data_IF_036511838590
#
_entry.id   IF_036511838590
#
_cell.length_a   1.000
_cell.length_b   1.000
_cell.length_c   1.000
_cell.angle_alpha   90.00
_cell.angle_beta   90.00
_cell.angle_gamma   90.00
#
_symmetry.space_group_name_H-M   'P 1'
#
loop_
_entity.id
_entity.type
_entity.pdbx_description
1 polymer ?
#
# COMPACT_ATOMS: atom_id res chain seq x y z
N UNK A 1 0.75 47.16 -36.49
CA UNK A 1 0.08 46.33 -37.78
C UNK A 1 -0.12 45.15 -37.93
N UNK A 2 -0.79 44.70 -37.71
CA UNK A 2 -1.27 43.26 -38.45
C UNK A 2 -0.49 42.00 -39.04
N UNK A 3 -0.73 40.87 -39.11
CA UNK A 3 -1.24 40.44 -38.78
C UNK A 3 -1.08 38.67 -38.64
N UNK A 4 -1.61 37.96 -37.89
CA UNK A 4 -2.01 36.32 -38.09
C UNK A 4 -0.96 35.09 -38.29
N UNK A 5 -1.58 34.03 -37.50
CA UNK A 5 -1.44 32.83 -37.89
C UNK A 5 -1.39 31.49 -37.03
N UNK A 6 -2.32 31.25 -36.56
CA UNK A 6 -3.16 29.29 -36.55
C UNK A 6 -2.37 28.77 -36.77
N UNK A 7 -2.43 27.62 -35.96
CA UNK A 7 -3.29 26.79 -34.97
C UNK A 7 -2.58 25.43 -34.49
N UNK A 8 -2.27 24.72 -33.48
CA UNK A 8 -3.98 24.05 -33.61
C UNK A 8 -4.11 23.25 -31.95
N UNK A 9 -5.27 23.39 -31.65
CA UNK A 9 -6.22 23.11 -30.61
C UNK A 9 -6.99 22.27 -30.62
N UNK A 10 -7.09 21.20 -30.04
CA UNK A 10 -8.66 20.72 -29.86
C UNK A 10 -8.90 20.79 -28.75
N UNK A 11 -10.00 21.59 -28.97
CA UNK A 11 -11.61 22.10 -27.89
C UNK A 11 -12.10 20.97 -27.90
N UNK A 12 -12.16 20.61 -26.33
CA UNK A 12 -13.23 19.72 -26.30
C UNK A 12 -14.41 20.65 -25.91
N UNK A 13 -15.33 20.98 -26.77
CA UNK A 13 -16.40 21.82 -26.68
C UNK A 13 -17.88 21.24 -25.56
N UNK A 14 -18.08 21.69 -24.52
CA UNK A 14 -19.22 21.70 -23.79
C UNK A 14 -19.31 23.42 -23.65
N UNK A 15 -20.35 23.99 -24.54
CA UNK A 15 -20.94 25.38 -23.85
C UNK A 15 -22.12 25.09 -23.19
N UNK A 16 -21.67 25.26 -21.74
CA UNK A 16 -22.58 25.70 -21.04
C UNK A 16 -22.09 26.36 -19.61
N UNK A 17 -22.42 27.59 -19.23
CA UNK A 17 -22.21 28.65 -17.71
C UNK A 17 -23.83 28.70 -17.53
N UNK A 18 -23.71 27.60 -16.72
CA UNK A 18 -25.09 27.63 -15.70
C UNK A 18 -25.56 26.60 -15.85
N UNK A 19 -25.98 25.97 -14.80
CA UNK A 19 -27.51 25.25 -14.72
C UNK A 19 -26.90 23.04 -14.13
N UNK A 20 -26.94 22.82 -13.18
CA UNK A 20 -27.34 21.47 -12.46
C UNK A 20 -25.51 21.11 -12.19
N UNK A 21 -25.03 20.71 -11.51
CA UNK A 21 -23.91 20.19 -11.22
C UNK A 21 -24.79 18.80 -10.84
N UNK A 22 -23.92 18.41 -12.01
CA UNK A 22 -24.39 16.60 -12.30
C UNK A 22 -22.75 16.18 -11.47
N UNK A 23 -23.36 15.54 -9.78
CA UNK A 23 -22.46 15.44 -9.15
C UNK A 23 -21.73 14.03 -9.34
N UNK A 24 -20.38 13.76 -10.18
CA UNK A 24 -19.58 12.79 -10.38
C UNK A 24 -19.71 12.27 -8.76
N UNK A 25 -19.51 11.02 -8.02
CA UNK A 25 -18.76 10.33 -7.30
C UNK A 25 -17.12 10.19 -7.08
N UNK A 26 -16.11 9.98 -6.54
CA UNK A 26 -14.97 9.89 -6.39
C UNK A 26 -14.90 9.15 -5.23
N UNK A 27 -14.58 7.63 -5.19
CA UNK A 27 -14.54 7.10 -3.88
C UNK A 27 -13.32 6.47 -4.01
N UNK A 28 -12.60 6.09 -2.43
CA UNK A 28 -11.55 5.29 -2.38
C UNK A 28 -11.13 4.96 -0.82
N UNK A 29 -10.43 4.03 -0.64
CA UNK A 29 -10.38 3.24 0.84
C UNK A 29 -9.58 4.22 2.01
N UNK A 30 -9.67 5.33 1.39
CA UNK A 30 -8.65 6.03 2.84
C UNK A 30 -7.02 5.97 2.56
N UNK A 31 -6.42 6.58 2.54
CA UNK A 31 -4.95 6.74 2.54
C UNK A 31 -4.07 7.29 3.82
N UNK A 32 -4.78 7.13 5.59
CA UNK A 32 -4.90 7.58 6.47
C UNK A 32 -3.78 6.64 7.63
N UNK A 33 -3.72 5.16 6.94
CA UNK A 33 -3.65 4.19 8.14
C UNK A 33 -2.20 4.00 8.21
N UNK A 34 -1.79 4.21 9.84
CA UNK A 34 -0.47 4.31 10.22
C UNK A 34 0.25 3.29 10.23
N UNK A 35 1.10 3.22 9.31
CA UNK A 35 2.48 1.71 9.08
C UNK A 35 3.87 3.02 8.49
N UNK A 36 4.70 2.05 8.95
CA UNK A 36 6.12 2.60 9.06
C UNK A 36 6.62 1.62 7.84
N UNK A 37 5.70 0.47 6.90
CA UNK A 37 6.20 0.29 5.50
C UNK A 37 6.25 0.76 4.31
N UNK A 38 7.46 1.42 3.99
CA UNK A 38 7.73 1.89 2.54
C UNK A 38 6.72 1.93 1.17
N UNK A 39 6.69 0.49 1.27
CA UNK A 39 5.46 0.52 0.23
C UNK A 39 4.28 0.65 0.61
N UNK A 40 3.70 0.00 1.65
CA UNK A 40 2.13 0.95 1.78
C UNK A 40 2.37 2.71 1.88
N UNK A 41 3.11 3.10 2.27
CA UNK A 41 3.26 4.63 2.45
C UNK A 41 3.35 5.24 0.96
N UNK A 42 4.37 4.64 0.15
CA UNK A 42 4.18 4.98 -1.35
C UNK A 42 2.89 4.55 -1.76
N UNK A 43 2.27 3.33 -1.94
CA UNK A 43 1.35 3.20 -2.24
C UNK A 43 -0.17 4.34 -1.64
N UNK A 44 0.10 4.66 -0.50
CA UNK A 44 -0.51 5.80 0.11
C UNK A 44 -0.55 6.55 -0.83
N UNK A 45 0.70 7.69 -0.75
CA UNK A 45 0.81 9.13 -1.73
C UNK A 45 0.45 8.67 -2.80
N UNK A 46 0.73 7.30 -3.80
CA UNK A 46 -0.17 7.57 -4.83
C UNK A 46 -1.36 7.91 -5.00
N UNK A 47 -1.82 7.02 -4.18
CA UNK A 47 -4.00 6.69 -4.22
C UNK A 47 -4.02 8.19 -3.60
N UNK A 48 -3.13 9.21 -3.06
CA UNK A 48 -3.61 10.14 -2.62
C UNK A 48 -3.73 11.55 -3.56
N UNK A 49 -2.22 11.33 -4.14
CA UNK A 49 -1.97 12.13 -5.33
C UNK A 49 -3.27 11.88 -6.53
N UNK A 50 -3.76 10.61 -6.82
CA UNK A 50 -5.21 10.50 -7.80
C UNK A 50 -6.17 11.19 -7.35
N UNK A 51 -6.56 10.61 -6.16
CA UNK A 51 -7.53 11.50 -5.79
C UNK A 51 -7.39 13.00 -5.83
N UNK A 52 -6.34 13.71 -5.41
CA UNK A 52 -6.79 15.23 -5.16
C UNK A 52 -6.67 15.41 -6.82
N UNK A 53 -6.01 14.73 -7.74
CA UNK A 53 -5.77 14.97 -9.38
C UNK A 53 -7.42 14.53 -9.50
N UNK A 54 -7.97 13.99 -9.43
CA UNK A 54 -9.04 13.64 -10.17
C UNK A 54 -10.48 14.94 -9.14
N UNK A 55 -9.95 15.43 -8.26
CA UNK A 55 -10.84 16.34 -7.76
C UNK A 55 -10.90 17.40 -7.69
N UNK A 56 -9.86 17.98 -8.30
CA UNK A 56 -9.04 19.15 -9.23
C UNK A 56 -9.75 18.90 -10.56
N UNK A 57 -9.58 18.03 -11.39
CA UNK A 57 -9.82 17.58 -12.36
C UNK A 57 -12.00 18.03 -12.63
N UNK A 58 -12.41 17.57 -11.60
CA UNK A 58 -13.91 16.99 -12.07
C UNK A 58 -14.38 18.40 -11.03
N UNK A 59 -13.94 19.05 -10.18
CA UNK A 59 -14.41 20.14 -9.63
C UNK A 59 -14.80 19.14 -7.83
N UNK A 60 -15.04 17.96 -7.81
CA UNK A 60 -16.17 16.98 -6.65
C UNK A 60 -15.14 16.82 -5.66
N UNK A 61 -15.57 16.63 -4.19
CA UNK A 61 -15.30 16.32 -3.00
C UNK A 61 -15.15 14.51 -3.51
N UNK A 62 -13.88 13.67 -3.18
CA UNK A 62 -13.66 12.43 -2.92
C UNK A 62 -14.64 12.32 -1.44
N UNK A 63 -14.90 11.24 -0.97
CA UNK A 63 -15.63 9.99 -0.25
C UNK A 63 -15.19 8.69 0.08
N UNK A 64 -14.97 7.98 1.40
CA UNK A 64 -14.14 6.98 1.51
C UNK A 64 -15.52 6.09 1.13
N UNK A 65 -15.21 4.79 0.77
CA UNK A 65 -16.32 3.68 0.44
C UNK A 65 -17.16 3.50 1.37
N UNK A 66 -17.18 3.53 2.25
CA UNK A 66 -18.04 3.48 4.02
C UNK A 66 -18.75 4.67 4.25
N UNK A 67 -18.66 6.14 3.29
CA UNK A 67 -19.16 7.04 3.53
C UNK A 67 -20.44 6.73 3.34
N UNK A 68 -21.43 7.44 3.80
CA UNK A 68 -23.39 7.42 3.66
C UNK A 68 -23.57 8.47 2.81
N UNK A 69 -22.96 9.42 1.71
CA UNK A 69 -23.56 10.47 0.94
C UNK A 69 -24.12 9.80 -0.17
N UNK A 70 -25.61 9.59 -0.37
CA UNK A 70 -25.83 9.46 -1.97
C UNK A 70 -24.89 10.37 -3.03
N UNK A 71 -24.12 9.93 -3.93
CA UNK A 71 -23.88 10.40 -4.75
C UNK A 71 -24.09 9.89 -6.14
N UNK A 72 -25.15 10.26 -7.29
CA UNK A 72 -25.06 10.68 -8.30
C UNK A 72 -26.25 10.60 -8.80
N UNK A 73 -26.34 11.60 -9.85
CA UNK A 73 -28.03 11.86 -10.75
C UNK A 73 -27.33 11.87 -12.44
N UNK A 74 -27.40 11.12 -12.75
CA UNK A 74 -27.13 11.01 -14.51
C UNK A 74 -27.13 12.05 -15.65
N UNK A 75 -26.23 12.41 -16.54
CA UNK A 75 -25.49 11.67 -16.76
C UNK A 75 -24.05 11.91 -16.25
N UNK A 76 -23.45 11.20 -15.54
CA UNK A 76 -21.92 11.27 -14.43
C UNK A 76 -21.04 10.28 -14.57
N UNK A 77 -19.61 10.29 -15.27
CA UNK A 77 -18.65 9.14 -14.78
C UNK A 77 -18.52 9.39 -13.49
N UNK A 78 -18.41 8.26 -12.88
CA UNK A 78 -18.04 8.17 -11.59
C UNK A 78 -16.97 7.27 -11.23
N UNK A 79 -15.81 7.08 -10.39
CA UNK A 79 -14.39 6.96 -10.15
C UNK A 79 -14.55 6.16 -8.69
N UNK A 80 -13.68 4.98 -9.02
CA UNK A 80 -13.53 4.06 -7.52
C UNK A 80 -12.08 3.93 -7.53
N UNK A 81 -11.19 4.46 -6.81
CA UNK A 81 -9.51 4.60 -7.06
C UNK A 81 -9.45 3.59 -5.68
N UNK A 82 -8.38 2.85 -6.59
CA UNK A 82 -7.37 1.74 -4.96
C UNK A 82 -6.20 1.10 -5.74
N UNK A 83 -5.59 0.42 -4.61
CA UNK A 83 -3.84 -0.08 -5.72
C UNK A 83 -4.10 -1.45 -5.49
N UNK A 84 -3.79 -1.29 -6.82
CA UNK A 84 -3.79 -2.91 -6.82
C UNK A 84 -4.72 -3.86 -6.59
N UNK A 85 -4.73 -5.21 -7.48
CA UNK A 85 -6.02 -6.38 -7.11
C UNK A 85 -6.31 -6.53 -5.61
N UNK A 86 -5.25 -6.20 -4.71
CA UNK A 86 -4.94 -6.78 -3.29
C UNK A 86 -5.29 -5.43 -2.79
N UNK A 87 -5.35 -4.00 -2.57
CA UNK A 87 -6.57 -2.32 -2.51
C UNK A 87 -7.40 -2.69 -2.66
N UNK A 88 -8.12 -3.52 -3.99
CA UNK A 88 -9.27 -3.56 -3.84
C UNK A 88 -9.53 -4.60 -3.02
N UNK A 89 -9.34 -6.12 -3.01
CA UNK A 89 -9.39 -6.99 -2.00
C UNK A 89 -9.33 -7.39 -0.73
N UNK A 90 -8.59 -6.11 -0.66
CA UNK A 90 -7.96 -6.28 1.05
C UNK A 90 -9.40 -5.37 1.60
N UNK A 91 -9.95 -3.99 1.32
CA UNK A 91 -10.86 -2.98 1.59
C UNK A 91 -12.06 -3.05 1.35
N UNK A 92 -12.10 -4.39 0.05
CA UNK A 92 -13.49 -4.71 -0.45
C UNK A 92 -14.05 -6.01 0.76
N UNK A 93 -15.32 -5.14 0.91
CA UNK A 93 -16.26 -6.25 0.51
C UNK A 93 -16.52 -6.86 -0.56
N UNK A 94 -16.97 -8.06 -0.86
CA UNK A 94 -16.96 -8.83 -1.87
C UNK A 94 -17.57 -8.16 -3.02
N UNK A 95 -17.35 -8.17 -4.66
CA UNK A 95 -17.93 -7.05 -6.20
C UNK A 95 -19.18 -7.36 -5.38
N UNK A 96 -20.01 -8.13 -4.90
CA UNK A 96 -21.49 -8.25 -4.82
C UNK A 96 -21.97 -7.26 -3.49
N UNK A 97 -21.37 -6.63 -2.68
CA UNK A 97 -21.26 -5.91 -1.10
C UNK A 97 -21.20 -5.00 -1.98
N UNK A 98 -19.90 -4.53 -2.54
CA UNK A 98 -19.95 -3.02 -3.24
C UNK A 98 -20.71 -2.90 -3.92
N UNK A 99 -21.13 -3.62 -5.49
CA UNK A 99 -22.53 -3.44 -6.03
C UNK A 99 -23.63 -2.55 -5.08
N UNK A 100 -23.90 -3.86 -4.08
CA UNK A 100 -25.33 -3.43 -3.11
C UNK A 100 -24.89 -2.17 -2.52
N UNK A 101 -23.84 -1.68 -2.12
CA UNK A 101 -23.73 -0.08 -1.53
C UNK A 101 -23.43 0.46 -2.90
N UNK A 102 -22.78 0.40 -3.96
CA UNK A 102 -23.54 1.59 -4.93
C UNK A 102 -24.42 1.79 -5.32
N UNK A 103 -25.89 0.74 -5.83
CA UNK A 103 -26.95 0.53 -5.79
C UNK A 103 -27.97 0.74 -4.67
N UNK A 104 -27.62 0.72 -4.26
CA UNK A 104 -28.74 0.89 -2.70
C UNK A 104 -28.46 2.31 -2.11
N UNK A 105 -26.63 2.69 -1.63
CA UNK A 105 -26.88 3.67 -1.01
C UNK A 105 -26.34 4.82 -2.02
N UNK A 106 -25.10 4.59 -2.83
CA UNK A 106 -25.18 5.69 -3.85
C UNK A 106 -25.83 6.04 -4.72
N UNK A 107 -26.95 5.36 -4.96
CA UNK A 107 -28.04 5.56 -5.97
C UNK A 107 -27.09 5.38 -7.63
N UNK A 108 -26.68 4.47 -7.92
CA UNK A 108 -26.34 4.15 -9.39
C UNK A 108 -28.00 3.46 -9.53
N UNK A 109 -27.54 4.54 -11.23
CA UNK A 109 -28.73 3.49 -12.07
C UNK A 109 -28.47 3.79 -13.30
N UNK A 110 -28.98 2.77 -14.25
CA UNK A 110 -29.10 2.86 -15.42
C UNK A 110 -28.48 4.07 -16.06
N UNK A 111 -27.14 3.94 -16.97
CA UNK A 111 -26.88 4.56 -17.89
C UNK A 111 -25.68 5.64 -17.32
N UNK A 112 -25.68 5.71 -15.93
CA UNK A 112 -24.30 5.47 -15.43
C UNK A 112 -22.83 4.45 -15.73
N UNK A 113 -21.84 5.36 -15.66
CA UNK A 113 -19.95 4.94 -15.35
C UNK A 113 -19.90 5.21 -14.38
N UNK A 114 -19.08 3.70 -13.68
CA UNK A 114 -17.99 3.49 -13.09
C UNK A 114 -16.58 3.59 -13.80
N UNK A 115 -15.63 3.97 -13.73
CA UNK A 115 -14.11 3.86 -13.83
C UNK A 115 -13.55 3.39 -12.67
N UNK A 116 -12.70 2.18 -12.33
CA UNK A 116 -11.98 1.59 -11.76
C UNK A 116 -10.78 1.79 -11.96
N UNK A 117 -10.08 3.16 -11.20
CA UNK A 117 -8.54 3.33 -11.53
C UNK A 117 -8.34 2.47 -10.08
N UNK A 118 -7.50 1.03 -10.59
CA UNK A 118 -6.35 -0.17 -9.67
C UNK A 118 -5.94 -0.76 -11.37
N UNK A 119 -5.32 -1.16 -11.01
CA UNK A 119 -4.32 -2.25 -12.26
C UNK A 119 -5.26 -3.76 -11.92
N UNK A 120 -5.15 -3.76 -13.47
CA UNK A 120 -5.64 -5.34 -14.02
C UNK A 120 -7.55 -5.00 -13.73
N UNK A 121 -8.27 -3.97 -13.16
CA UNK A 121 -9.28 -4.64 -13.00
C UNK A 121 -10.44 -4.74 -14.30
N UNK A 122 -9.56 -4.00 -15.27
CA UNK A 122 -10.45 -4.90 -16.56
C UNK A 122 -9.66 -5.80 -17.61
N UNK A 123 -9.27 -6.70 -16.74
CA UNK A 123 -8.49 -8.02 -17.04
C UNK A 123 -9.78 -8.95 -17.43
N UNK A 124 -9.91 -10.16 -18.12
CA UNK A 124 -10.75 -10.90 -18.53
C UNK A 124 -10.53 -11.62 -16.70
N UNK A 125 -12.36 -11.58 -16.40
CA UNK A 125 -12.69 -11.78 -14.97
C UNK A 125 -12.12 -11.27 -14.10
N UNK A 126 -12.01 -9.73 -14.28
CA UNK A 126 -11.14 -8.96 -13.59
C UNK A 126 -12.25 -8.17 -12.68
N UNK A 127 -12.12 -7.61 -11.71
CA UNK A 127 -12.70 -6.53 -10.86
C UNK A 127 -14.04 -5.88 -11.64
N UNK A 128 -13.30 -5.18 -12.85
CA UNK A 128 -14.38 -4.66 -13.53
C UNK A 128 -16.01 -5.55 -14.08
N UNK A 129 -15.43 -6.51 -14.36
CA UNK A 129 -16.57 -7.47 -15.19
C UNK A 129 -17.22 -8.20 -13.83
N UNK A 130 -16.64 -8.44 -12.69
CA UNK A 130 -17.27 -8.98 -11.65
C UNK A 130 -18.41 -7.97 -10.96
N UNK A 131 -17.91 -6.80 -10.73
CA UNK A 131 -18.80 -6.27 -10.62
C UNK A 131 -19.95 -5.48 -11.34
N UNK A 132 -19.66 -5.27 -12.73
CA UNK A 132 -20.91 -4.87 -13.67
C UNK A 132 -21.56 -6.68 -14.03
N UNK A 133 -21.55 -7.51 -13.16
CA UNK A 133 -22.23 -8.63 -13.10
C UNK A 133 -23.10 -8.82 -12.02
N UNK A 134 -22.51 -8.58 -10.75
CA UNK A 134 -23.07 -7.73 -9.32
C UNK A 134 -24.06 -6.71 -9.22
N UNK A 135 -23.70 -5.89 -10.08
CA UNK A 135 -24.58 -4.45 -10.09
C UNK A 135 -25.82 -5.44 -11.25
N UNK A 136 -25.70 -5.97 -12.29
CA UNK A 136 -26.88 -6.38 -12.80
C UNK A 136 -27.32 -7.44 -12.27
N UNK A 137 -26.71 -8.02 -11.69
CA UNK A 137 -27.96 -9.41 -10.77
C UNK A 137 -28.88 -8.12 -9.29
N UNK A 138 -28.44 -7.08 -9.02
CA UNK A 138 -29.39 -6.19 -8.75
C UNK A 138 -30.73 -5.48 -9.57
N UNK A 139 -30.56 -5.97 -10.40
CA UNK A 139 -31.75 -5.58 -11.63
C UNK A 139 -31.37 -3.87 -12.01
N UNK A 140 -30.04 -3.23 -11.87
CA UNK A 140 -29.45 -1.73 -12.76
C UNK A 140 -28.89 -2.43 -13.86
N UNK A 141 -29.30 -1.74 -14.43
CA UNK A 141 -28.88 -2.43 -16.34
C UNK A 141 -28.35 -1.42 -16.78
N UNK A 142 -27.57 -1.32 -17.71
CA UNK A 142 -27.07 -0.61 -18.51
C UNK A 142 -25.77 0.50 -18.05
N UNK A 143 -25.27 0.11 -17.06
CA UNK A 143 -24.48 0.27 -16.23
C UNK A 143 -22.84 0.26 -16.99
N UNK A 144 -22.25 1.19 -17.72
CA UNK A 144 -20.96 0.77 -17.57
C UNK A 144 -19.82 0.70 -16.33
N UNK A 145 -19.27 -0.56 -16.37
CA UNK A 145 -18.13 -0.70 -15.80
C UNK A 145 -17.03 -0.79 -16.34
N UNK A 146 -15.75 0.37 -16.39
CA UNK A 146 -14.28 0.39 -17.21
C UNK A 146 -13.34 -0.48 -15.69
N UNK A 147 -11.98 -0.92 -16.36
CA UNK A 147 -11.16 -0.90 -15.52
C UNK A 147 -9.90 -0.87 -16.24
N UNK A 148 -8.82 -0.81 -16.05
CA UNK A 148 -7.59 -0.86 -17.19
C UNK A 148 -7.37 -2.28 -17.56
N UNK A 149 -6.97 -2.72 -18.64
CA UNK A 149 -6.38 -4.32 -18.40
C UNK A 149 -5.27 -4.33 -17.70
N UNK A 150 -3.88 -3.43 -17.94
CA UNK A 150 -2.77 -3.61 -17.07
C UNK A 150 -2.59 -2.97 -15.95
N UNK A 151 -1.67 -1.97 -16.05
CA UNK A 151 -1.24 -0.96 -14.91
C UNK A 151 -2.06 0.04 -15.07
N UNK A 152 -2.12 0.71 -14.41
CA UNK A 152 -2.67 2.28 -14.12
C UNK A 152 -2.07 3.18 -13.01
N UNK A 153 -1.34 4.21 -13.62
CA UNK A 153 -1.31 5.27 -12.59
C UNK A 153 -1.77 6.58 -13.16
N UNK A 154 -2.22 7.17 -12.07
CA UNK A 154 -3.01 8.67 -11.91
C UNK A 154 -2.03 10.16 -11.26
N UNK A 155 -1.56 10.91 -12.08
CA UNK A 155 -1.27 12.10 -11.38
C UNK A 155 -1.58 13.31 -12.12
N UNK A 156 -1.05 14.23 -11.81
CA UNK A 156 -1.44 15.37 -12.25
C UNK A 156 -0.94 15.74 -13.79
N UNK A 157 -0.52 14.98 -14.81
CA UNK A 157 -0.23 15.23 -16.11
C UNK A 157 -1.81 13.99 -16.77
N UNK A 158 -2.50 13.84 -15.95
CA UNK A 158 -3.55 12.70 -16.75
C UNK A 158 -3.30 11.16 -16.08
N UNK A 159 -3.81 10.33 -16.77
CA UNK A 159 -3.65 9.27 -16.69
C UNK A 159 -2.73 8.17 -17.55
N UNK A 160 -2.41 7.12 -16.84
CA UNK A 160 -1.35 6.02 -17.33
C UNK A 160 -1.28 4.91 -17.44
N UNK A 161 -1.65 4.44 -18.92
CA UNK A 161 -1.87 3.21 -18.93
C UNK A 161 -0.62 2.29 -19.38
N UNK A 162 -0.05 1.23 -18.46
CA UNK A 162 1.01 0.56 -18.95
C UNK A 162 1.17 -1.16 -19.37
N UNK A 163 0.85 -1.86 -20.21
CA UNK A 163 1.21 -3.40 -20.36
C UNK A 163 2.10 -3.83 -19.16
N UNK A 164 3.37 -3.41 -19.35
CA UNK A 164 4.23 -3.47 -18.22
C UNK A 164 5.26 -2.38 -18.08
N UNK A 165 6.18 -2.30 -17.26
CA UNK A 165 7.19 -1.11 -16.54
C UNK A 165 8.60 -1.77 -17.44
N UNK A 166 8.79 -0.25 -18.17
CA UNK A 166 10.49 -0.48 -18.91
C UNK A 166 11.60 -0.26 -17.89
N UNK A 167 11.72 -1.20 -17.44
CA UNK A 167 12.82 -1.23 -16.22
C UNK A 167 13.98 -1.07 -16.71
N UNK A 168 14.61 -1.21 -18.09
CA UNK A 168 15.76 -0.94 -18.34
C UNK A 168 15.91 1.29 -18.68
N UNK A 169 15.01 1.33 -18.52
CA UNK A 169 15.43 3.17 -18.77
C UNK A 169 16.34 3.76 -18.02
N UNK A 170 17.65 4.35 -18.05
CA UNK A 170 18.50 5.15 -17.04
C UNK A 170 17.66 6.42 -16.34
N UNK A 171 16.39 6.93 -17.11
CA UNK A 171 15.79 8.07 -16.39
C UNK A 171 15.06 7.16 -15.51
N UNK A 172 14.26 6.08 -15.37
CA UNK A 172 13.57 5.52 -14.55
C UNK A 172 14.62 4.91 -13.55
N UNK A 173 15.42 4.49 -13.57
CA UNK A 173 16.37 3.84 -13.01
C UNK A 173 16.98 4.84 -12.13
N UNK A 174 17.31 5.94 -12.17
CA UNK A 174 17.80 7.04 -11.71
C UNK A 174 16.31 8.18 -10.80
N UNK A 175 15.50 8.04 -11.12
CA UNK A 175 14.10 8.11 -10.45
C UNK A 175 13.97 7.34 -9.28
N UNK A 176 13.94 5.90 -9.48
CA UNK A 176 13.62 5.01 -8.23
C UNK A 176 15.07 4.95 -7.39
N UNK A 177 16.38 5.62 -7.71
CA UNK A 177 17.55 5.51 -7.13
C UNK A 177 17.17 7.07 -5.78
N UNK A 178 16.57 8.15 -6.82
CA UNK A 178 16.73 9.01 -5.87
C UNK A 178 15.39 8.86 -4.94
N UNK A 179 14.60 8.56 -5.22
CA UNK A 179 13.76 7.34 -4.16
C UNK A 179 13.79 7.34 -2.94
N UNK A 180 14.86 6.00 -3.63
CA UNK A 180 15.44 4.74 -2.39
C UNK A 180 16.36 5.65 -1.18
N UNK A 181 17.20 6.71 -1.71
CA UNK A 181 17.86 7.90 -1.13
C UNK A 181 16.80 9.05 0.20
N UNK A 182 15.76 8.70 -0.34
CA UNK A 182 14.36 9.64 0.61
C UNK A 182 13.99 8.32 1.88
N UNK A 183 13.51 7.15 1.12
CA UNK A 183 13.83 6.22 1.87
C UNK A 183 14.13 6.01 2.65
N UNK A 184 15.67 6.13 2.44
CA UNK A 184 17.05 6.13 3.73
C UNK A 184 16.84 6.97 4.41
N UNK A 185 16.76 7.85 4.10
CA UNK A 185 16.80 9.54 4.90
C UNK A 185 15.72 9.20 5.66
N UNK A 186 14.47 9.09 5.27
CA UNK A 186 13.06 9.18 6.23
C UNK A 186 13.41 8.02 7.45
N UNK A 187 14.14 6.65 6.80
CA UNK A 187 13.93 5.58 7.89
C UNK A 187 15.45 6.03 8.80
N UNK A 188 16.35 6.68 8.71
CA UNK A 188 17.63 7.26 9.63
C UNK A 188 16.61 7.90 10.81
N UNK A 189 15.65 8.95 10.07
CA UNK A 189 14.95 9.42 10.73
C UNK A 189 14.00 8.90 11.91
N UNK A 190 13.61 7.86 10.98
CA UNK A 190 12.30 7.30 11.82
C UNK A 190 13.27 6.36 12.88
N UNK A 191 14.22 5.56 12.86
CA UNK A 191 15.08 4.90 13.67
C UNK A 191 15.68 5.63 14.68
N UNK A 192 16.47 6.71 14.72
CA UNK A 192 16.30 8.13 15.29
C UNK A 192 15.46 8.58 16.62
N UNK A 193 14.46 8.45 15.75
CA UNK A 193 13.00 8.88 16.87
C UNK A 193 13.05 7.55 17.99
N UNK A 194 12.54 6.56 17.24
CA UNK A 194 12.60 5.13 17.92
C UNK A 194 13.57 4.95 19.12
N UNK A 195 15.04 5.12 18.59
CA UNK A 195 16.39 5.37 19.85
C UNK A 195 16.19 6.01 21.20
N UNK A 196 15.72 7.45 20.53
CA UNK A 196 15.66 8.39 21.22
C UNK A 196 14.32 8.19 22.29
N UNK A 197 13.56 7.84 21.90
CA UNK A 197 12.57 7.45 22.39
C UNK A 197 13.01 6.29 23.66
N UNK A 198 13.60 5.18 22.96
CA UNK A 198 13.74 3.89 24.19
C UNK A 198 15.24 4.85 25.14
N UNK A 199 15.78 5.73 24.73
CA UNK A 199 16.47 6.40 25.40
C UNK A 199 15.75 6.98 26.66
N UNK A 200 14.96 7.81 26.35
CA UNK A 200 14.10 8.67 27.39
C UNK A 200 13.09 7.55 28.42
N UNK A 201 12.18 6.73 27.68
CA UNK A 201 12.14 5.49 28.24
C UNK A 201 12.87 4.72 29.33
N UNK A 202 14.19 4.24 29.01
CA UNK A 202 14.99 3.61 29.60
C UNK A 202 15.12 4.58 30.96
N UNK A 203 15.44 6.12 31.13
CA UNK A 203 15.53 6.53 32.18
C UNK A 203 14.29 6.67 33.25
N UNK A 204 12.91 6.42 32.71
CA UNK A 204 11.50 6.58 33.55
C UNK A 204 11.49 5.23 33.95
N UNK A 205 11.69 4.49 32.94
CA UNK A 205 11.78 2.66 33.66
C UNK A 205 13.27 2.31 34.52
N UNK A 206 14.28 2.69 34.83
CA UNK A 206 15.67 2.47 35.93
C UNK A 206 15.06 3.22 36.68
N UNK A 207 14.81 4.27 36.80
CA UNK A 207 14.08 5.10 38.51
C UNK A 207 12.91 3.92 38.78
N UNK A 208 12.21 3.58 38.35
CA UNK A 208 11.02 2.89 38.88
C UNK A 208 11.27 1.47 39.01
N UNK A 209 12.09 0.57 38.16
CA UNK A 209 12.79 -0.37 38.39
C UNK A 209 14.20 -1.00 37.41
N UNK A 210 15.46 -0.33 38.06
CA UNK A 210 16.43 -0.79 37.79
C UNK A 210 16.69 -2.09 37.05
N UNK A 211 16.00 -3.37 37.95
CA UNK A 211 17.10 -4.35 37.51
C UNK A 211 16.39 -4.83 36.01
N UNK A 212 14.82 -4.54 36.05
CA UNK A 212 14.11 -4.81 34.53
C UNK A 212 14.48 -4.45 33.76
N UNK A 213 14.84 -2.79 33.98
CA UNK A 213 15.23 -2.03 32.64
C UNK A 213 16.59 -2.59 32.28
N UNK A 214 17.79 -2.78 33.10
CA UNK A 214 18.94 -3.54 32.66
C UNK A 214 19.08 -4.38 31.76
N UNK A 215 17.71 -5.86 32.76
CA UNK A 215 17.36 -6.82 31.49
C UNK A 215 17.11 -6.48 30.33
N UNK A 216 15.85 -6.19 29.53
CA UNK A 216 15.61 -5.51 28.34
C UNK A 216 16.55 -4.95 27.85
N UNK A 217 17.54 -3.86 28.09
CA UNK A 217 18.21 -3.38 27.58
C UNK A 217 19.67 -4.08 26.76
N UNK A 218 20.41 -5.17 28.15
CA UNK A 218 20.94 -6.34 27.75
C UNK A 218 20.32 -7.31 26.69
N UNK A 219 19.30 -7.82 27.22
CA UNK A 219 18.84 -8.92 26.11
C UNK A 219 18.61 -8.37 24.62
N UNK A 220 18.39 -6.79 24.15
CA UNK A 220 18.36 -6.39 23.43
C UNK A 220 20.13 -5.99 22.78
N UNK A 221 20.80 -6.11 23.39
CA UNK A 221 22.49 -6.05 23.72
C UNK A 221 22.65 -7.24 22.80
N UNK A 222 22.31 -8.14 23.54
CA UNK A 222 23.04 -9.69 23.68
C UNK A 222 22.19 -10.33 22.21
N UNK A 223 21.51 -9.56 21.47
CA UNK A 223 20.43 -10.10 19.53
C UNK A 223 21.36 -9.31 18.37
N UNK A 224 22.82 -8.44 19.00
CA UNK A 224 23.29 -7.65 18.26
C UNK A 224 24.18 -8.95 17.03
N UNK A 225 24.52 -8.35 15.71
CA UNK A 225 25.00 -9.20 14.82
C UNK A 225 26.45 -8.71 15.78
N UNK A 226 27.48 -9.63 15.12
CA UNK A 226 28.89 -10.00 15.90
C UNK A 226 29.34 -9.09 15.55
N UNK A 227 29.28 -7.85 14.11
CA UNK A 227 30.01 -6.66 13.68
C UNK A 227 29.84 -5.71 14.81
N UNK A 228 28.98 -5.72 15.82
CA UNK A 228 28.24 -4.69 16.54
C UNK A 228 28.88 -5.13 17.64
N UNK A 229 29.41 -6.70 18.04
CA UNK A 229 29.91 -6.60 19.38
C UNK A 229 31.13 -6.70 19.25
N UNK A 230 31.78 -6.88 18.22
CA UNK A 230 33.44 -6.98 18.43
C UNK A 230 33.66 -5.74 18.33
N UNK A 231 33.03 -4.16 18.71
CA UNK A 231 33.33 -3.25 18.51
C UNK A 231 33.05 -2.39 20.21
N UNK A 232 31.65 -1.63 20.42
CA UNK A 232 31.69 -0.73 21.00
C UNK A 232 30.04 -1.24 22.19
N UNK A 233 29.65 -2.50 21.40
CA UNK A 233 28.54 -2.81 22.86
C UNK A 233 29.01 -3.63 23.43
N UNK A 234 29.82 -4.19 23.59
CA UNK A 234 30.34 -5.20 23.96
C UNK A 234 31.28 -4.52 25.13
N UNK A 235 31.77 -3.48 24.59
CA UNK A 235 32.31 -2.57 26.33
C UNK A 235 31.57 -1.78 27.22
N UNK A 236 30.59 -1.15 26.26
CA UNK A 236 29.48 -0.88 27.20
C UNK A 236 28.32 -1.79 28.24
N UNK A 237 28.15 -3.27 27.42
CA UNK A 237 27.72 -3.74 28.49
C UNK A 237 28.25 -4.28 29.73
N UNK A 238 29.77 -4.42 29.43
CA UNK A 238 30.64 -4.37 30.46
C UNK A 238 30.45 -3.13 31.29
N UNK A 239 30.63 -2.06 31.13
CA UNK A 239 30.63 -0.70 31.84
C UNK A 239 28.85 -0.86 32.54
N UNK A 240 27.90 -1.43 31.73
CA UNK A 240 26.72 -1.55 32.11
C UNK A 240 26.58 -1.96 33.88
N UNK A 241 27.62 -3.83 33.58
CA UNK A 241 27.44 -4.24 34.53
C UNK A 241 28.36 -4.29 35.65
N UNK A 242 29.48 -3.58 35.54
CA UNK A 242 30.29 -3.10 36.36
C UNK A 242 30.24 -1.72 36.81
N UNK A 243 29.16 -0.65 37.15
CA UNK A 243 28.83 0.48 37.87
C UNK A 243 26.80 0.75 38.21
N UNK A 244 27.08 1.36 38.35
CA UNK A 244 25.37 1.82 39.31
C UNK A 244 25.35 3.05 38.64
N UNK A 245 23.90 3.28 39.20
CA UNK A 245 23.62 5.01 38.89
C UNK A 245 23.50 5.52 37.59
N UNK A 246 23.91 7.06 37.28
CA UNK A 246 23.68 7.43 36.54
C UNK A 246 25.13 7.37 35.28
N UNK A 247 26.21 6.21 35.77
CA UNK A 247 27.37 5.81 34.90
C UNK A 247 26.37 4.83 34.02
N UNK A 248 25.49 3.85 34.64
CA UNK A 248 24.88 2.82 34.51
C UNK A 248 24.19 3.13 33.15
N UNK A 249 22.95 3.97 33.64
CA UNK A 249 22.22 4.82 32.79
C UNK A 249 23.18 5.14 31.36
N UNK A 250 23.85 5.76 31.66
CA UNK A 250 24.57 6.42 30.50
C UNK A 250 24.82 5.08 29.88
N UNK A 251 25.54 3.74 30.59
CA UNK A 251 26.08 2.88 29.10
C UNK A 251 24.90 2.34 28.37
N UNK A 252 23.86 2.23 29.27
CA UNK A 252 22.43 1.61 28.65
C UNK A 252 22.00 2.19 27.53
N UNK A 253 22.33 3.18 27.74
CA UNK A 253 21.85 4.08 26.88
C UNK A 253 22.75 4.16 25.51
N UNK A 254 24.15 4.41 25.62
CA UNK A 254 25.09 3.78 24.73
C UNK A 254 24.46 2.67 23.82
N UNK A 255 24.11 1.92 24.13
CA UNK A 255 24.10 0.28 23.75
C UNK A 255 22.91 0.61 23.25
N UNK A 256 21.66 1.26 23.23
CA UNK A 256 20.66 1.91 22.47
C UNK A 256 20.91 2.19 20.99
N UNK A 257 21.86 3.45 21.38
CA UNK A 257 22.45 4.45 20.43
C UNK A 257 23.17 3.78 19.14
N UNK A 258 24.27 3.11 19.85
CA UNK A 258 24.95 2.79 18.73
C UNK A 258 24.85 1.12 18.36
N UNK A 259 23.70 0.35 18.44
CA UNK A 259 22.57 -0.61 18.10
C UNK A 259 22.64 -0.65 16.54
N UNK A 260 23.06 -1.50 16.00
CA UNK A 260 22.51 -1.84 14.40
C UNK A 260 21.95 -2.69 14.19
N UNK A 261 21.23 -3.22 13.18
CA UNK A 261 20.23 -4.56 13.17
C UNK A 261 21.48 -5.21 12.31
N UNK A 262 21.30 -6.43 11.60
CA UNK A 262 22.25 -7.25 10.97
C UNK A 262 20.67 -7.58 9.41
N UNK A 263 21.62 -7.01 8.55
CA UNK A 263 21.44 -6.90 6.83
C UNK A 263 20.55 -8.37 6.76
N UNK A 264 19.29 -8.59 6.36
CA UNK A 264 18.75 -9.65 5.89
C UNK A 264 18.82 -9.81 4.46
N UNK A 265 19.39 -10.47 4.28
CA UNK A 265 20.12 -10.81 2.62
C UNK A 265 18.84 -11.71 1.92
N UNK A 266 18.49 -11.30 0.12
CA UNK A 266 18.17 -12.31 -0.49
C UNK A 266 19.04 -13.51 -1.40
N UNK A 267 18.23 -14.16 -1.84
CA UNK A 267 19.04 -15.71 -1.98
C UNK A 267 20.57 -14.72 -3.18
N UNK A 268 20.36 -13.63 -3.73
CA UNK A 268 21.29 -13.34 -4.44
C UNK A 268 22.36 -12.69 -3.73
N UNK A 269 22.15 -12.58 -2.64
CA UNK A 269 23.34 -11.87 -1.79
C UNK A 269 23.02 -10.45 -1.19
N UNK A 270 21.93 -9.47 -2.09
CA UNK A 270 21.76 -8.05 -1.81
C UNK A 270 21.01 -8.25 -0.50
N UNK A 271 20.96 -6.78 0.16
CA UNK A 271 20.25 -6.76 1.49
C UNK A 271 18.98 -6.42 0.77
N UNK A 272 18.22 -7.01 1.22
CA UNK A 272 16.34 -7.02 1.32
C UNK A 272 16.26 -5.69 2.33
N UNK A 273 15.94 -4.67 1.69
CA UNK A 273 15.62 -3.41 2.47
C UNK A 273 14.52 -3.38 3.53
N UNK A 274 13.28 -3.37 2.82
CA UNK A 274 11.84 -3.72 3.44
C UNK A 274 12.11 -4.69 4.36
N UNK A 275 12.66 -5.69 4.01
CA UNK A 275 12.81 -6.44 5.31
C UNK A 275 13.70 -6.06 7.05
N UNK A 276 14.61 -5.69 6.08
CA UNK A 276 15.32 -5.47 7.52
C UNK A 276 14.87 -4.11 8.01
N UNK A 277 14.39 -3.19 7.26
CA UNK A 277 14.04 -2.24 7.80
C UNK A 277 12.84 -2.45 8.78
N UNK A 278 11.93 -3.22 8.70
CA UNK A 278 10.41 -3.82 9.52
C UNK A 278 11.55 -4.91 10.67
N UNK A 279 11.99 -5.60 10.34
CA UNK A 279 13.04 -6.03 11.55
C UNK A 279 12.97 -5.51 12.94
N UNK A 280 13.74 -4.50 12.06
CA UNK A 280 14.45 -3.34 12.90
C UNK A 280 13.48 -2.42 13.86
N UNK A 281 12.66 -1.95 13.26
CA UNK A 281 11.53 -0.59 13.94
C UNK A 281 10.97 -1.63 14.67
N UNK A 282 10.36 -2.88 14.40
CA UNK A 282 10.11 -3.90 15.45
C UNK A 282 10.75 -4.19 16.65
N UNK A 283 12.10 -4.64 16.58
CA UNK A 283 13.10 -4.54 18.13
C UNK A 283 13.14 -3.32 18.82
N UNK A 284 13.12 -2.83 17.64
CA UNK A 284 13.17 -0.40 18.59
C UNK A 284 11.78 -0.58 19.06
N UNK A 285 10.29 -0.66 18.66
CA UNK A 285 9.03 -0.73 19.01
C UNK A 285 8.82 -1.67 20.03
N UNK A 286 9.76 -2.96 20.23
CA UNK A 286 9.36 -3.73 21.21
C UNK A 286 9.96 -3.56 22.48
N UNK A 287 11.41 -2.66 22.06
CA UNK A 287 12.03 -2.24 22.94
C UNK A 287 11.55 -1.01 23.90
N UNK A 288 10.69 0.05 23.49
CA UNK A 288 10.08 0.76 23.16
C UNK A 288 8.89 0.78 24.53
N UNK A 289 8.25 -0.38 24.08
CA UNK A 289 6.80 -0.58 24.64
C UNK A 289 7.26 -1.46 25.97
N UNK A 290 8.10 -2.27 26.06
CA UNK A 290 8.86 -2.54 26.91
C UNK A 290 9.04 -1.79 28.28
N UNK A 291 10.22 -1.05 27.87
CA UNK A 291 10.48 0.13 28.58
C UNK A 291 9.34 1.33 29.35
N UNK A 292 8.69 1.39 28.53
CA UNK A 292 7.32 2.41 28.97
C UNK A 292 6.41 1.67 29.93
N UNK A 293 6.17 0.27 29.36
CA UNK A 293 5.27 -1.04 30.36
C UNK A 293 6.13 -1.07 32.03
N UNK A 294 7.27 -0.75 31.88
CA UNK A 294 8.44 -0.72 32.93
C UNK A 294 7.62 0.16 33.98
N UNK A 295 7.74 1.53 33.05
CA UNK A 295 7.81 3.04 33.93
C UNK A 295 6.77 3.37 34.28
N UNK A 296 5.65 2.26 33.85
CA UNK A 296 4.51 3.12 33.90
C UNK A 296 3.86 1.42 33.08
N UNK A 297 3.15 0.83 34.47
CA UNK A 297 2.25 -0.33 33.67
C UNK A 297 1.14 -0.19 33.57
N UNK A 298 -0.03 0.97 33.61
CA UNK A 298 -1.13 1.87 33.30
C UNK A 298 -1.16 2.54 32.07
N UNK A 299 -0.47 3.11 32.05
CA UNK A 299 0.09 4.02 30.73
C UNK A 299 0.86 4.24 30.29
N UNK A 300 1.61 3.07 30.35
CA UNK A 300 2.99 2.91 29.24
C UNK A 300 2.88 2.35 27.74
N UNK A 301 1.31 1.41 27.28
CA UNK A 301 1.43 1.19 26.37
C UNK A 301 1.05 2.23 25.60
N UNK A 302 0.02 3.36 26.14
CA UNK A 302 -0.61 3.93 25.47
C UNK A 302 0.58 5.25 25.09
N UNK A 303 1.58 5.68 26.12
CA UNK A 303 2.67 6.56 25.55
C UNK A 303 3.40 6.15 24.14
N UNK A 304 3.95 4.31 24.68
CA UNK A 304 4.71 4.04 23.75
C UNK A 304 3.94 4.07 22.17
N UNK A 305 2.43 3.81 21.88
CA UNK A 305 1.43 3.89 20.75
C UNK A 305 1.40 5.24 20.27
N UNK A 306 1.21 6.67 20.93
CA UNK A 306 1.78 7.38 21.03
C UNK A 306 3.05 8.47 20.13
N UNK A 307 4.32 7.76 20.53
CA UNK A 307 5.48 8.03 20.72
C UNK A 307 5.97 7.55 18.95
N UNK A 308 5.19 5.99 18.81
CA UNK A 308 5.53 5.57 17.08
C UNK A 308 4.51 5.91 16.65
N UNK A 309 3.11 6.83 16.54
CA UNK A 309 2.79 7.29 15.74
C UNK A 309 3.31 8.31 15.36
N UNK A 310 3.46 9.46 16.33
CA UNK A 310 4.44 10.70 15.96
C UNK A 310 5.70 10.14 14.96
N UNK A 311 6.06 9.59 15.45
CA UNK A 311 7.64 8.75 14.66
C UNK A 311 7.26 8.58 13.10
N UNK A 312 6.04 7.50 13.43
CA UNK A 312 5.45 7.35 11.62
C UNK A 312 4.93 8.39 11.20
N UNK A 313 4.45 9.39 11.39
CA UNK A 313 4.04 10.59 10.67
C UNK A 313 5.20 11.87 10.46
N UNK A 314 6.42 11.45 10.99
CA UNK A 314 7.65 12.61 10.91
C UNK A 314 8.23 11.91 9.60
N UNK A 315 8.31 10.44 9.39
CA UNK A 315 8.65 9.50 8.26
C UNK A 315 8.06 10.26 7.21
N UNK A 316 6.45 9.96 6.94
CA UNK A 316 5.64 10.17 6.30
C UNK A 316 5.33 11.25 5.49
N UNK A 317 5.77 12.46 6.38
CA UNK A 317 6.23 14.11 6.01
C UNK A 317 7.25 13.77 5.58
N UNK A 318 8.52 13.71 5.77
CA UNK A 318 9.50 13.63 4.71
C UNK A 318 9.15 13.10 3.39
N UNK A 319 8.51 12.11 3.00
CA UNK A 319 8.37 10.91 2.13
C UNK A 319 7.51 11.50 1.59
N UNK A 320 6.38 12.02 1.71
CA UNK A 320 5.28 13.24 0.76
C UNK A 320 5.99 14.44 0.50
N UNK A 321 7.09 14.97 1.54
CA UNK A 321 7.50 16.04 0.32
C UNK A 321 8.17 15.94 -0.76
N UNK A 322 8.87 14.80 -0.62
CA UNK A 322 9.47 14.64 -2.09
C UNK A 322 8.69 13.43 -2.97
N UNK A 323 7.63 13.21 -2.82
CA UNK A 323 6.96 12.40 -3.51
C UNK A 323 6.22 13.23 -5.30
N UNK A 324 6.12 14.39 -5.21
CA UNK A 324 5.77 15.16 -6.54
C UNK A 324 6.43 15.01 -7.35
N UNK A 325 7.61 15.36 -7.04
CA UNK A 325 9.01 15.45 -7.82
C UNK A 325 9.37 13.68 -8.23
N UNK A 326 9.23 12.88 -7.46
CA UNK A 326 9.21 11.15 -7.65
C UNK A 326 8.16 11.14 -8.87
N UNK A 327 6.72 11.00 -7.81
CA UNK A 327 6.15 11.02 -9.60
C UNK A 327 5.83 11.91 -11.01
N UNK A 328 6.43 12.92 -10.73
CA UNK A 328 6.56 13.34 -11.77
C UNK A 328 7.91 12.80 -13.08
N UNK A 329 8.82 12.78 -11.80
CA UNK A 329 10.24 11.86 -12.79
C UNK A 329 10.06 10.71 -13.31
N UNK A 330 9.43 9.90 -12.74
CA UNK A 330 9.05 8.53 -13.06
C UNK A 330 8.02 8.28 -14.38
N UNK A 331 6.57 8.57 -13.19
CA UNK A 331 5.56 7.96 -13.98
C UNK A 331 5.04 9.21 -15.66
N UNK A 332 5.55 10.30 -15.60
CA UNK A 332 5.94 11.08 -16.85
C UNK A 332 6.43 10.42 -18.03
N UNK A 333 8.10 10.11 -17.69
CA UNK A 333 8.82 9.46 -18.02
C UNK A 333 7.98 8.09 -18.97
N UNK A 334 7.39 7.05 -17.85
CA UNK A 334 6.93 6.13 -18.46
C UNK A 334 5.70 6.42 -19.55
N UNK A 335 5.06 7.83 -18.92
CA UNK A 335 3.75 8.00 -19.95
C UNK A 335 5.10 8.56 -21.40
N UNK A 336 5.86 9.43 -21.51
CA UNK A 336 6.90 9.51 -22.51
C UNK A 336 7.05 8.47 -23.27
N UNK A 337 7.27 7.37 -22.35
CA UNK A 337 8.19 6.26 -23.35
C UNK A 337 6.99 5.13 -23.91
N UNK A 338 5.64 5.14 -23.45
CA UNK A 338 5.02 4.14 -23.71
C UNK A 338 3.69 4.56 -24.68
N UNK A 339 3.81 6.70 -24.98
CA UNK A 339 2.88 7.03 -26.01
C UNK A 339 3.20 6.00 -27.47
N UNK A 340 1.90 5.58 -27.87
CA UNK A 340 1.81 5.16 -29.32
C UNK A 340 2.89 4.43 -29.40
N UNK A 341 3.30 3.42 -28.62
CA UNK A 341 4.07 1.88 -28.19
C UNK A 341 3.33 0.75 -28.11
N UNK A 342 3.41 0.14 -28.19
CA UNK A 342 2.78 -1.75 -28.51
C UNK A 342 2.57 -1.56 -26.73
N UNK A 343 3.71 -0.93 -25.63
CA UNK A 343 3.81 -0.86 -24.20
C UNK A 343 2.04 -0.25 -23.69
N UNK A 344 1.79 0.66 -24.40
CA UNK A 344 0.70 1.46 -23.54
C UNK A 344 -0.79 -0.06 -23.79
N UNK A 345 -1.09 0.24 -22.30
CA UNK A 345 -2.78 -0.90 -22.15
C UNK A 345 -3.91 0.21 -22.23
N UNK A 346 -4.71 -0.25 -22.70
CA UNK A 346 -6.15 -0.01 -22.66
C UNK A 346 -6.76 0.19 -21.60
N UNK A 347 -8.27 0.84 -21.62
CA UNK A 347 -9.03 0.41 -21.17
C UNK A 347 -10.50 -0.44 -21.35
N UNK A 348 -10.74 -1.44 -20.73
CA UNK A 348 -11.74 -2.13 -20.75
C UNK A 348 -12.92 -2.09 -20.12
N UNK A 349 -14.19 -2.37 -20.88
CA UNK A 349 -15.69 -1.77 -20.36
C UNK A 349 -16.25 -2.77 -20.80
N UNK A 350 -17.43 -3.19 -19.57
CA UNK A 350 -18.00 -4.52 -19.46
C UNK A 350 -19.96 -3.79 -18.88
N UNK A 351 -20.62 -4.23 -19.57
CA UNK A 351 -22.01 -3.55 -19.16
C UNK A 351 -23.11 -4.15 -18.37
N UNK A 352 -23.48 -3.68 -16.97
CA UNK A 352 -23.94 -4.67 -16.50
C UNK A 352 -25.53 -4.58 -16.69
N UNK A 353 -25.39 -6.39 -17.36
CA UNK A 353 -26.64 -7.02 -18.08
C UNK A 353 -27.37 -7.97 -16.69
N UNK A 354 -28.48 -8.31 -17.26
CA UNK A 354 -29.47 -9.76 -16.67
C UNK A 354 -28.06 -10.72 -16.83
N UNK A 355 -27.60 -11.52 -15.32
CA UNK A 355 -27.14 -12.85 -15.45
C UNK A 355 -27.69 -13.89 -17.19
N UNK A 356 -27.28 -14.19 -17.84
CA UNK A 356 -28.17 -14.74 -18.70
C UNK A 356 -28.55 -16.30 -17.94
N UNK A 357 -29.26 -16.52 -17.85
CA UNK A 357 -30.15 -17.92 -17.68
C UNK A 357 -29.07 -19.01 -18.07
N UNK A 358 -28.82 -19.49 -16.75
CA UNK A 358 -27.96 -20.90 -16.79
C UNK A 358 -27.98 -21.42 -18.37
N UNK A 359 -27.08 -20.98 -19.24
CA UNK A 359 -27.28 -22.18 -20.45
C UNK A 359 -27.06 -23.39 -20.26
N UNK A 360 -28.39 -23.79 -19.83
CA UNK A 360 -28.65 -25.29 -19.71
C UNK A 360 -27.71 -26.27 -21.00
N UNK A 361 -26.49 -26.35 -20.88
CA UNK A 361 -25.59 -27.28 -21.90
C UNK A 361 -26.36 -28.19 -21.76
N UNK A 362 -26.85 -28.30 -23.45
CA UNK A 362 -27.24 -30.56 -23.53
C UNK A 362 -26.74 -31.09 -22.70
N UNK A 363 -26.96 -32.05 -21.06
CA UNK A 363 -26.38 -33.18 -21.08
C UNK A 363 -25.09 -33.54 -21.60
N UNK A 364 -24.08 -33.28 -21.67
CA UNK A 364 -23.12 -34.65 -21.81
C UNK A 364 -23.37 -35.42 -21.69
N UNK A 365 -23.50 -36.61 -21.74
CA UNK A 365 -23.63 -37.54 -21.23
C UNK A 365 -21.91 -38.08 -20.76
N UNK A 366 -22.33 -37.72 -19.52
CA UNK A 366 -20.60 -38.10 -18.68
C UNK A 366 -20.28 -39.31 -19.01
N UNK A 367 -19.29 -39.39 -19.64
CA UNK A 367 -18.51 -41.07 -19.48
C UNK A 367 -18.07 -41.27 -17.93
N UNK A 368 -18.25 -42.13 -17.81
CA UNK A 368 -17.79 -42.59 -15.67
C UNK A 368 -16.70 -42.24 -15.70
N UNK A 369 -16.31 -41.21 -15.35
CA UNK A 369 -14.73 -41.01 -14.77
C UNK A 369 -14.32 -42.37 -13.65
N UNK A 370 -13.50 -42.89 -13.73
CA UNK A 370 -12.72 -43.99 -12.53
C UNK A 370 -12.66 -42.54 -11.56
N UNK A 371 -13.82 -43.36 -10.23
CA UNK A 371 -13.46 -42.68 -9.28
C UNK A 371 -12.07 -43.70 -8.57
N UNK A 372 -10.81 -43.10 -8.43
CA UNK A 372 -10.47 -43.52 -7.56
C UNK A 372 -11.04 -43.96 -5.80
N UNK A 373 -10.64 -45.21 -5.61
CA UNK A 373 -11.06 -45.12 -4.29
C UNK A 373 -9.98 -44.28 -3.19
N UNK A 374 -11.10 -44.10 -1.92
CA UNK A 374 -9.84 -43.55 -0.90
C UNK A 374 -8.82 -44.19 -0.48
N UNK A 375 -8.36 -45.83 -0.57
CA UNK A 375 -7.07 -46.57 -0.63
C UNK A 375 -6.45 -46.18 -1.68
N UNK A 376 -6.50 -45.92 -2.87
CA UNK A 376 -5.66 -45.47 -3.96
C UNK A 376 -5.13 -44.10 -3.51
N UNK A 377 -6.10 -43.05 -3.32
CA UNK A 377 -5.96 -41.82 -3.28
C UNK A 377 -4.76 -41.79 -2.03
N UNK A 378 -4.73 -42.77 -0.58
CA UNK A 378 -3.93 -42.71 0.40
C UNK A 378 -2.19 -43.34 -0.25
N UNK A 379 -2.59 -44.45 -0.98
CA UNK A 379 -1.32 -44.98 -1.91
C UNK A 379 -0.29 -43.87 -2.81
N UNK A 380 -1.06 -42.99 -3.49
CA UNK A 380 -0.59 -42.53 -4.54
C UNK A 380 -0.18 -40.84 -3.34
N UNK A 381 -0.87 -40.86 -2.63
CA UNK A 381 -0.24 -39.63 -1.61
C UNK A 381 0.99 -40.24 -0.68
N UNK A 382 0.82 -41.09 -0.18
CA UNK A 382 2.32 -41.83 0.53
C UNK A 382 3.25 -41.99 -0.79
N UNK A 383 3.35 -42.45 -1.66
CA UNK A 383 4.25 -42.58 -2.79
C UNK A 383 4.66 -40.96 -3.07
N UNK A 384 4.04 -40.22 -3.08
CA UNK A 384 4.49 -38.45 -2.82
C UNK A 384 5.78 -37.83 -2.22
N UNK A 385 4.82 -38.19 -0.93
CA UNK A 385 5.45 -38.17 0.34
C UNK A 385 7.19 -38.66 0.71
N UNK A 386 7.16 -40.22 0.45
CA UNK A 386 7.83 -40.38 0.08
C UNK A 386 9.33 -40.33 -0.77
N UNK A 387 8.63 -39.68 -2.20
CA UNK A 387 9.57 -39.18 -3.18
C UNK A 387 9.89 -37.77 -3.02
N UNK A 388 9.19 -37.18 -1.66
CA UNK A 388 9.62 -35.43 -1.07
C UNK A 388 10.62 -36.01 -0.29
N UNK A 389 10.60 -36.87 0.78
CA UNK A 389 11.64 -36.55 1.57
C UNK A 389 12.72 -37.54 1.32
N UNK A 390 12.87 -37.88 0.01
CA UNK A 390 14.16 -38.44 -1.36
C UNK A 390 15.01 -37.57 -1.65
N UNK A 391 14.63 -35.79 -1.26
CA UNK A 391 15.34 -34.50 -2.05
C UNK A 391 15.75 -34.21 -0.61
#
# INVERSE_FOLDING_TARGET
MRDRGRGVTMSCTSTSKGEGQAGRMILHSGYLAETDSFRVIRDQLELEETVRTLCDETGQAADVYTGNVPVAHAPATNYAVGHGLHGLALDWLLPDEFAEQLVNRRGLQAGDRICLITCFAGALNGAAQQLATAIGALHVMGVEVSGPLDYIHWNLHGELLLKDYLAADQDLQNAGTKWSRVEDKAWKLYVGYLKAGCTKALQLAFAANEAGATGLVLDFAARRPDTNKKGSITALVSKANQNTGPVKVKALQGIIVQATIENRLFADGKVDRESTHQAWSTELRTLLGGLYLLADPHGGQATTNRKITKARREMREVLAADWPAHSVAYFDRLRTLTKGTAAASTWQTYISALPAPPIHQPAVQAQPQPTMTLEELDAELNQLLAEWDAF
#
